data_IF_425430772729
#
_entry.id   IF_425430772729
#
_cell.length_a   1.000
_cell.length_b   1.000
_cell.length_c   1.000
_cell.angle_alpha   90.00
_cell.angle_beta   90.00
_cell.angle_gamma   90.00
#
_symmetry.space_group_name_H-M   'P 1'
#
loop_
_entity.id
_entity.type
_entity.pdbx_description
1 polymer ?
#
# COMPACT_ATOMS: atom_id res chain seq x y z
N UNK A 1 -13.94 5.90 21.78
CA UNK A 1 -13.35 6.93 21.68
C UNK A 1 -13.72 8.06 21.91
N UNK A 2 -12.56 8.85 22.53
CA UNK A 2 -12.88 10.36 23.28
C UNK A 2 -12.80 11.48 22.23
N UNK A 3 -13.10 12.65 22.06
CA UNK A 3 -12.94 13.71 21.52
C UNK A 3 -11.17 14.10 21.68
N UNK A 4 -10.88 13.99 22.69
CA UNK A 4 -8.75 14.12 23.02
C UNK A 4 -8.50 13.02 22.13
N UNK A 5 -8.85 11.53 22.29
CA UNK A 5 -8.55 10.77 21.37
C UNK A 5 -8.42 11.27 20.01
N UNK A 6 -9.45 11.74 19.39
CA UNK A 6 -9.82 12.15 17.86
C UNK A 6 -8.97 13.10 17.49
N UNK A 7 -8.33 13.72 18.62
CA UNK A 7 -7.33 15.21 17.90
C UNK A 7 -6.24 14.47 17.82
N UNK A 8 -5.68 13.67 18.64
CA UNK A 8 -4.57 12.93 18.67
C UNK A 8 -4.45 12.14 17.62
N UNK A 9 -5.07 11.43 17.10
CA UNK A 9 -5.25 10.62 15.75
C UNK A 9 -5.58 11.15 15.03
N UNK A 10 -6.01 12.42 14.44
CA UNK A 10 -7.09 13.20 13.67
C UNK A 10 -5.23 14.61 13.26
N UNK A 11 -4.85 14.35 14.31
CA UNK A 11 -2.94 15.47 14.22
C UNK A 11 -3.64 17.25 13.78
N UNK A 12 -5.43 17.12 14.55
CA UNK A 12 -6.34 18.44 14.55
C UNK A 12 -6.10 19.37 16.07
N UNK A 13 -6.02 21.04 15.74
CA UNK A 13 -6.72 21.29 16.83
C UNK A 13 -7.91 20.94 17.60
N UNK A 14 -7.76 21.14 18.85
CA UNK A 14 -8.53 20.97 19.42
C UNK A 14 -10.18 21.95 19.23
N UNK A 15 -10.14 23.37 19.01
CA UNK A 15 -10.73 23.96 18.34
C UNK A 15 -11.69 23.43 17.19
N UNK A 16 -10.76 23.44 16.13
CA UNK A 16 -11.68 22.45 15.04
C UNK A 16 -12.10 21.00 15.32
N UNK A 17 -11.27 20.36 15.99
CA UNK A 17 -12.07 19.06 16.37
C UNK A 17 -13.50 19.08 17.26
N UNK A 18 -13.63 20.54 18.22
CA UNK A 18 -14.63 20.69 19.13
C UNK A 18 -15.96 21.29 18.21
N UNK A 19 -15.71 22.09 17.06
CA UNK A 19 -16.93 22.54 16.13
C UNK A 19 -17.11 21.96 15.50
N UNK A 20 -16.56 20.49 14.84
CA UNK A 20 -16.56 19.86 13.54
C UNK A 20 -17.58 18.88 14.54
N UNK A 21 -17.29 18.07 15.63
CA UNK A 21 -18.40 17.42 16.36
C UNK A 21 -19.55 17.95 17.08
N UNK A 22 -19.57 18.97 17.13
CA UNK A 22 -20.87 19.96 17.72
C UNK A 22 -21.67 19.69 16.55
N UNK A 23 -21.26 20.12 15.41
CA UNK A 23 -22.11 20.06 14.42
C UNK A 23 -22.49 18.77 13.97
N UNK A 24 -21.59 17.68 13.66
CA UNK A 24 -22.29 16.04 13.28
C UNK A 24 -23.01 15.82 14.67
N UNK A 25 -23.05 15.99 15.72
CA UNK A 25 -23.93 15.90 16.68
C UNK A 25 -25.19 17.21 16.27
N UNK A 26 -25.09 18.15 16.41
CA UNK A 26 -26.61 18.71 16.21
C UNK A 26 -27.11 18.16 14.91
N UNK A 27 -26.69 17.48 13.51
CA UNK A 27 -27.12 16.82 12.46
C UNK A 27 -27.53 15.51 12.60
N UNK A 28 -27.31 14.81 14.05
CA UNK A 28 -28.11 13.34 14.76
C UNK A 28 -26.84 12.69 13.84
N UNK A 29 -25.66 12.87 13.16
CA UNK A 29 -24.61 11.79 12.69
C UNK A 29 -23.91 11.19 13.90
N UNK A 30 -23.79 11.86 15.12
CA UNK A 30 -23.20 11.39 16.14
C UNK A 30 -23.54 11.64 17.38
N UNK A 31 -23.48 10.61 18.47
CA UNK A 31 -24.29 10.71 19.70
C UNK A 31 -23.03 10.75 20.88
N UNK A 32 -23.00 11.31 21.99
CA UNK A 32 -22.22 10.96 22.81
C UNK A 32 -22.85 10.36 24.22
N UNK A 33 -21.97 9.27 24.15
CA UNK A 33 -22.33 8.36 24.95
C UNK A 33 -21.70 8.60 26.36
N UNK A 34 -21.95 8.69 27.54
CA UNK A 34 -21.11 8.60 28.69
C UNK A 34 -20.43 6.97 29.15
N UNK A 35 -19.25 7.61 29.25
CA UNK A 35 -18.57 6.01 29.62
C UNK A 35 -18.82 5.19 30.58
N UNK A 36 -18.79 4.61 30.35
CA UNK A 36 -19.17 2.70 31.55
C UNK A 36 -18.28 3.26 32.68
N UNK A 37 -16.79 3.59 32.41
CA UNK A 37 -15.71 3.42 33.41
C UNK A 37 -14.88 4.68 34.11
N UNK A 38 -15.70 6.05 33.59
CA UNK A 38 -15.53 7.43 34.15
C UNK A 38 -16.83 7.54 33.52
N UNK A 39 -17.50 8.33 34.36
CA UNK A 39 -19.18 8.95 33.84
C UNK A 39 -18.57 10.71 33.15
N UNK A 40 -17.48 11.02 33.90
CA UNK A 40 -16.88 12.63 33.16
C UNK A 40 -16.54 12.38 31.76
N UNK A 41 -16.11 10.88 30.92
CA UNK A 41 -15.62 10.87 29.93
C UNK A 41 -17.15 10.79 28.92
N UNK A 42 -16.82 11.17 28.36
CA UNK A 42 -17.85 11.10 26.97
C UNK A 42 -17.40 10.35 25.67
N UNK A 43 -17.90 9.14 25.35
CA UNK A 43 -17.76 8.73 24.11
C UNK A 43 -18.52 8.86 23.17
N UNK A 44 -17.66 9.14 21.73
CA UNK A 44 -18.36 9.48 20.46
C UNK A 44 -18.55 8.20 20.11
N UNK A 45 -20.15 7.97 19.46
CA UNK A 45 -20.72 6.75 18.62
C UNK A 45 -21.57 7.62 17.45
N UNK A 46 -21.33 6.64 16.23
CA UNK A 46 -22.16 7.24 15.20
C UNK A 46 -23.86 6.46 15.68
N UNK A 47 -24.14 6.87 15.25
CA UNK A 47 -26.10 7.10 14.93
C UNK A 47 -26.58 6.01 14.21
N UNK A 48 -27.55 5.69 14.13
CA UNK A 48 -28.19 4.84 13.09
C UNK A 48 -28.00 5.45 11.64
N UNK A 49 -28.10 6.81 11.73
CA UNK A 49 -28.03 8.24 10.51
C UNK A 49 -26.73 7.91 10.20
N UNK A 50 -25.90 8.36 11.08
CA UNK A 50 -24.38 8.49 10.94
C UNK A 50 -23.64 7.13 10.41
N UNK A 51 -24.46 5.99 10.69
CA UNK A 51 -23.51 4.91 9.95
C UNK A 51 -23.95 4.92 8.36
N UNK A 52 -25.43 5.12 8.56
CA UNK A 52 -26.01 5.38 7.01
C UNK A 52 -25.28 5.96 6.23
N UNK A 53 -25.15 7.78 6.85
CA UNK A 53 -24.02 8.71 5.76
C UNK A 53 -22.88 7.92 5.13
N UNK A 54 -21.78 7.73 6.59
CA UNK A 54 -20.72 6.62 6.24
C UNK A 54 -20.68 5.96 5.10
N UNK A 55 -21.44 4.84 5.55
CA UNK A 55 -21.21 4.08 4.11
C UNK A 55 -21.69 4.57 2.80
N UNK A 56 -22.92 5.66 2.39
CA UNK A 56 -23.10 6.39 1.40
C UNK A 56 -21.78 6.96 0.84
N UNK A 57 -20.70 7.55 1.76
CA UNK A 57 -19.92 8.22 1.27
C UNK A 57 -18.61 7.01 1.16
N UNK A 58 -18.26 6.56 1.82
CA UNK A 58 -17.54 5.27 1.27
C UNK A 58 -18.19 4.49 -0.08
N UNK A 59 -19.36 4.41 0.15
CA UNK A 59 -19.58 3.47 -1.25
C UNK A 59 -19.28 4.49 -2.34
N UNK A 60 -19.84 5.94 -2.36
CA UNK A 60 -19.66 6.62 -3.42
C UNK A 60 -18.08 7.12 -3.93
N UNK A 61 -17.14 7.18 -2.62
CA UNK A 61 -15.46 7.20 -3.02
C UNK A 61 -15.24 5.78 -3.46
N UNK A 62 -15.53 4.22 -3.45
CA UNK A 62 -15.06 3.03 -3.70
C UNK A 62 -15.80 3.21 -5.05
N UNK A 63 -16.81 3.41 -5.52
CA UNK A 63 -17.39 3.32 -6.89
C UNK A 63 -16.24 4.69 -7.80
N UNK A 64 -16.29 5.63 -7.23
CA UNK A 64 -14.93 6.46 -8.04
C UNK A 64 -13.43 6.39 -8.43
N UNK A 65 -12.87 5.32 -7.24
CA UNK A 65 -11.74 4.65 -7.20
C UNK A 65 -11.90 3.18 -8.31
N UNK A 66 -12.69 2.72 -7.79
CA UNK A 66 -13.36 1.64 -9.18
C UNK A 66 -12.91 2.34 -10.42
N UNK A 67 -14.30 2.86 -10.90
CA UNK A 67 -13.94 3.50 -11.82
C UNK A 67 -12.85 3.94 -12.73
N UNK A 68 -11.99 4.76 -11.93
CA UNK A 68 -10.51 4.66 -12.49
C UNK A 68 -9.79 3.92 -12.69
N UNK A 69 -10.05 2.60 -11.51
CA UNK A 69 -8.76 1.68 -11.45
C UNK A 69 -9.08 0.83 -12.56
N UNK A 70 -10.75 0.72 -13.54
CA UNK A 70 -11.18 -0.06 -14.57
C UNK A 70 -10.79 0.61 -16.37
N UNK A 71 -9.87 1.98 -15.57
CA UNK A 71 -9.70 2.44 -16.77
C UNK A 71 -7.97 1.69 -17.43
N UNK A 72 -7.22 1.42 -16.40
CA UNK A 72 -6.10 0.90 -16.27
C UNK A 72 -6.30 -0.76 -16.64
N UNK A 73 -4.66 -1.32 -17.46
CA UNK A 73 -4.47 -2.76 -17.71
C UNK A 73 -4.15 -3.42 -16.31
N UNK A 74 -4.56 -4.44 -16.19
CA UNK A 74 -4.23 -5.46 -14.96
C UNK A 74 -2.46 -4.95 -14.67
N UNK A 75 -1.61 -4.71 -15.26
CA UNK A 75 -0.32 -4.20 -14.95
C UNK A 75 -0.03 -3.12 -14.14
N UNK A 76 -0.89 -2.19 -14.67
CA UNK A 76 -0.46 -0.53 -14.28
C UNK A 76 -1.47 -1.04 -13.00
N UNK A 77 -2.88 -1.63 -12.87
CA UNK A 77 -3.50 -2.10 -11.65
C UNK A 77 -2.79 -2.13 -10.36
N UNK A 78 -1.69 -3.28 -10.68
CA UNK A 78 -0.91 -4.17 -9.96
C UNK A 78 0.05 -3.20 -9.37
N UNK A 79 0.50 -2.66 -10.26
CA UNK A 79 1.52 -1.30 -10.06
C UNK A 79 1.04 -0.22 -8.48
N UNK A 80 0.01 0.05 -9.24
CA UNK A 80 -0.81 0.77 -7.82
C UNK A 80 -1.32 0.78 -7.05
N UNK A 81 -1.40 -0.90 -6.71
CA UNK A 81 -2.04 -1.37 -6.03
C UNK A 81 -0.58 -2.10 -5.05
N UNK A 82 0.29 -1.77 -5.29
CA UNK A 82 1.85 -2.50 -5.00
C UNK A 82 2.56 -0.88 -4.35
N UNK A 83 2.46 0.20 -5.05
CA UNK A 83 2.57 1.61 -4.39
C UNK A 83 1.83 2.09 -3.53
N UNK A 84 0.55 1.63 -3.22
CA UNK A 84 0.35 2.13 -2.61
C UNK A 84 0.15 1.37 -0.86
N UNK A 85 0.41 0.08 -1.15
CA UNK A 85 1.42 -0.87 0.21
C UNK A 85 2.11 -0.69 0.23
N UNK A 86 3.48 -0.07 -0.26
CA UNK A 86 4.47 0.31 -0.03
C UNK A 86 4.63 1.82 0.65
N UNK A 87 3.63 2.47 0.16
CA UNK A 87 3.19 4.47 0.75
C UNK A 87 2.69 3.77 2.14
N UNK A 88 1.86 3.29 2.58
CA UNK A 88 0.98 2.98 3.52
C UNK A 88 2.17 2.05 4.46
N UNK A 89 3.00 1.17 4.34
CA UNK A 89 4.17 1.00 5.29
C UNK A 89 4.91 1.74 6.03
N UNK A 90 5.29 2.49 4.81
CA UNK A 90 6.37 3.69 5.20
C UNK A 90 5.59 4.92 6.17
N UNK A 91 5.00 4.96 5.51
CA UNK A 91 3.48 5.72 6.79
C UNK A 91 3.60 5.41 8.29
N UNK A 92 3.30 4.30 8.13
CA UNK A 92 3.10 3.02 9.85
C UNK A 92 4.17 3.41 10.43
N UNK A 93 5.52 2.76 9.66
CA UNK A 93 6.44 3.10 10.07
C UNK A 93 6.95 4.52 10.73
N UNK A 94 7.12 5.45 9.81
CA UNK A 94 7.23 6.91 10.37
C UNK A 94 6.17 6.67 11.64
N UNK A 95 5.17 6.67 12.03
CA UNK A 95 4.30 6.67 13.28
C UNK A 95 5.08 6.28 14.66
N UNK A 96 5.49 4.96 14.23
CA UNK A 96 6.17 3.97 15.27
C UNK A 96 7.54 4.23 15.23
N UNK A 97 8.19 4.62 14.66
CA UNK A 97 10.01 5.58 14.62
C UNK A 97 10.40 4.30 14.23
N UNK A 98 9.78 3.61 13.30
CA UNK A 98 10.53 1.79 13.33
C UNK A 98 11.08 2.01 11.92
N UNK A 99 12.21 1.50 11.36
CA UNK A 99 12.63 1.13 10.31
C UNK A 99 11.73 0.49 9.37
N UNK A 100 11.59 0.34 8.44
CA UNK A 100 11.16 -0.15 7.57
C UNK A 100 12.48 -1.25 6.98
N UNK A 101 12.66 -2.46 7.44
CA UNK A 101 13.04 -3.13 7.09
C UNK A 101 13.38 -3.54 5.94
N UNK A 102 14.99 -3.21 4.91
CA UNK A 102 14.82 -2.70 3.83
C UNK A 102 14.83 -4.46 3.41
N UNK A 103 13.79 -5.42 2.51
CA UNK A 103 13.63 -6.83 2.39
C UNK A 103 14.85 -6.46 0.97
N UNK A 104 16.08 -6.43 1.13
CA UNK A 104 16.31 -8.18 0.89
C UNK A 104 17.93 -7.54 1.15
N UNK A 105 18.47 -9.12 2.21
CA UNK A 105 20.00 -9.20 2.23
C UNK A 105 19.97 -9.79 1.10
N UNK A 106 20.59 -8.75 -0.34
CA UNK A 106 21.32 -9.34 -1.10
C UNK A 106 22.45 -10.15 -0.59
N UNK A 107 22.62 -11.55 -0.74
CA UNK A 107 23.75 -12.12 -0.30
C UNK A 107 24.49 -12.53 -1.60
N UNK A 108 25.91 -11.74 -1.81
CA UNK A 108 26.85 -12.04 -2.58
C UNK A 108 27.48 -13.22 -2.16
N UNK A 109 27.13 -14.37 -2.75
CA UNK A 109 27.98 -15.65 -2.35
C UNK A 109 28.89 -16.44 -3.60
N UNK A 110 30.03 -16.20 -3.36
CA UNK A 110 31.67 -16.62 -4.02
C UNK A 110 31.17 -18.26 -3.90
N UNK A 111 31.48 -18.62 -5.33
CA UNK A 111 32.23 -19.92 -6.09
C UNK A 111 30.90 -19.66 -6.52
N UNK A 112 30.88 -21.01 -7.11
CA UNK A 112 30.09 -21.62 -8.07
C UNK A 112 28.43 -22.01 -7.54
N UNK A 113 27.77 -21.72 -8.21
CA UNK A 113 26.31 -22.20 -8.35
C UNK A 113 25.88 -23.08 -8.99
N UNK A 114 25.24 -24.11 -9.01
CA UNK A 114 24.47 -24.79 -10.51
C UNK A 114 23.63 -23.87 -10.61
N UNK A 115 23.64 -24.15 -12.24
CA UNK A 115 22.58 -23.02 -13.02
C UNK A 115 23.21 -22.06 -13.43
N UNK A 116 24.19 -21.39 -13.18
CA UNK A 116 24.64 -20.01 -13.10
C UNK A 116 25.48 -19.85 -14.83
N UNK A 117 25.80 -20.97 -15.27
CA UNK A 117 26.71 -21.11 -16.22
C UNK A 117 25.37 -21.02 -17.59
N UNK A 118 24.55 -21.55 -17.28
CA UNK A 118 23.34 -21.09 -17.96
C UNK A 118 22.78 -20.37 -17.92
N UNK A 119 22.40 -19.42 -16.93
CA UNK A 119 21.35 -18.35 -16.71
C UNK A 119 22.45 -17.27 -17.54
N UNK A 120 24.25 -17.39 -17.01
CA UNK A 120 24.81 -15.85 -17.65
C UNK A 120 24.82 -16.60 -19.43
N UNK A 121 25.01 -17.97 -20.22
CA UNK A 121 25.12 -18.50 -21.62
C UNK A 121 23.69 -17.65 -22.43
N UNK A 122 22.30 -17.86 -21.18
CA UNK A 122 20.97 -17.30 -21.77
C UNK A 122 21.24 -15.75 -21.94
N UNK A 123 21.56 -14.90 -20.71
CA UNK A 123 22.03 -13.66 -20.90
C UNK A 123 22.60 -12.79 -22.18
N UNK A 124 23.73 -13.75 -22.19
CA UNK A 124 24.77 -13.39 -23.65
C UNK A 124 24.38 -13.54 -25.22
N UNK A 125 23.09 -14.62 -25.29
CA UNK A 125 22.46 -15.27 -26.05
C UNK A 125 21.32 -14.45 -26.64
N UNK A 126 20.25 -13.86 -25.40
CA UNK A 126 19.04 -13.08 -25.62
C UNK A 126 19.97 -11.40 -26.21
N UNK A 127 20.93 -10.81 -25.30
CA UNK A 127 21.97 -10.01 -25.76
C UNK A 127 22.35 -9.83 -27.14
N UNK A 128 23.25 -10.68 -27.93
CA UNK A 128 23.68 -11.02 -28.97
C UNK A 128 22.68 -11.05 -30.03
N UNK A 129 21.38 -11.64 -29.80
CA UNK A 129 20.65 -11.80 -30.96
C UNK A 129 19.76 -10.81 -30.71
N UNK A 130 19.48 -9.98 -30.09
CA UNK A 130 19.27 -8.73 -30.09
C UNK A 130 19.82 -7.37 -30.78
N UNK A 131 20.95 -7.38 -30.45
CA UNK A 131 22.31 -6.25 -30.63
C UNK A 131 22.77 -6.35 -32.29
N UNK A 132 22.92 -8.20 -32.62
CA UNK A 132 23.98 -8.45 -33.86
C UNK A 132 23.02 -9.35 -34.44
N UNK A 133 22.11 -9.92 -34.34
CA UNK A 133 20.71 -10.26 -35.01
C UNK A 133 21.50 -11.87 -34.90
N UNK A 134 22.40 -12.05 -34.25
CA UNK A 134 22.96 -13.84 -34.30
C UNK A 134 22.20 -14.86 -33.65
N UNK A 135 21.38 -15.22 -34.11
CA UNK A 135 20.89 -16.89 -33.72
C UNK A 135 21.24 -17.87 -34.24
N UNK A 136 19.91 -18.70 -33.99
CA UNK A 136 20.38 -20.53 -33.58
C UNK A 136 21.68 -20.98 -33.50
N UNK A 137 21.71 -20.66 -34.95
CA UNK A 137 23.77 -20.87 -35.23
C UNK A 137 24.46 -20.34 -34.34
N UNK A 138 24.47 -19.34 -33.60
CA UNK A 138 25.31 -19.13 -32.08
C UNK A 138 24.74 -20.24 -31.21
N UNK A 139 23.92 -19.78 -30.99
CA UNK A 139 23.53 -20.80 -29.51
C UNK A 139 23.65 -22.54 -29.96
N UNK A 140 23.72 -22.84 -31.03
CA UNK A 140 24.29 -23.97 -31.26
C UNK A 140 25.64 -24.05 -31.18
N UNK A 141 26.79 -23.71 -31.36
CA UNK A 141 28.35 -23.66 -31.71
C UNK A 141 28.53 -23.20 -30.57
N UNK A 142 27.52 -22.39 -28.99
CA UNK A 142 28.04 -22.00 -27.87
C UNK A 142 27.85 -23.31 -26.86
N UNK A 143 26.57 -24.08 -27.23
CA UNK A 143 26.32 -25.04 -26.60
C UNK A 143 26.85 -26.45 -26.78
N UNK A 144 27.69 -26.77 -28.18
CA UNK A 144 28.10 -27.69 -28.15
C UNK A 144 29.53 -27.83 -27.83
N UNK A 145 30.36 -27.02 -26.71
CA UNK A 145 31.50 -27.19 -26.75
C UNK A 145 32.47 -26.69 -27.31
N UNK A 146 34.08 -26.60 -26.95
CA UNK A 146 35.16 -26.45 -27.47
C UNK A 146 35.32 -28.28 -28.28
N UNK A 147 35.01 -28.73 -29.14
CA UNK A 147 36.00 -29.97 -29.63
C UNK A 147 37.28 -30.03 -29.44
#
# INVERSE_FOLDING_TARGET
MTAAQLVQILGLEKSSVSRMLAKLVSANELEEVPSTEDARVKHLGLTAKGRETVAKINQYGSERVIAALKKMNPHQQQTVSQGLKHYASALAACRENSEIAARDSLEIITGYHPGTIGRIAEMHGSYYAREHNFGVFFESKVAAGPG
#
